data_IF_763364168949
#
_entry.id   IF_763364168949
#
_cell.length_a   1.000
_cell.length_b   1.000
_cell.length_c   1.000
_cell.angle_alpha   90.00
_cell.angle_beta   90.00
_cell.angle_gamma   90.00
#
_symmetry.space_group_name_H-M   'P 1'
#
loop_
_entity.id
_entity.type
_entity.pdbx_description
1 polymer ?
#
# COMPACT_ATOMS: atom_id res chain seq x y z
N UNK A 1 19.52 5.89 14.80
CA UNK A 1 18.68 7.05 14.69
C UNK A 1 19.08 7.63 13.35
N UNK A 2 19.72 8.75 13.31
CA UNK A 2 20.06 9.00 12.05
C UNK A 2 20.04 8.13 10.78
N UNK A 3 20.65 7.37 10.64
CA UNK A 3 20.81 6.14 10.00
C UNK A 3 19.07 5.64 9.39
N UNK A 4 18.74 5.81 10.21
CA UNK A 4 16.65 4.97 10.17
C UNK A 4 15.74 6.61 9.56
N UNK A 5 16.25 7.24 10.11
CA UNK A 5 15.84 8.81 9.94
C UNK A 5 15.97 8.65 8.01
N UNK A 6 17.33 8.95 7.95
CA UNK A 6 18.01 9.15 6.35
C UNK A 6 17.11 8.23 4.86
N UNK A 7 17.16 6.49 5.63
CA UNK A 7 16.71 5.68 5.19
C UNK A 7 15.12 6.18 4.90
N UNK A 8 13.88 6.29 6.27
CA UNK A 8 12.82 6.78 5.52
C UNK A 8 12.33 7.93 4.89
N UNK A 9 13.28 9.13 4.70
CA UNK A 9 13.15 10.19 4.32
C UNK A 9 13.54 10.06 2.69
N UNK A 10 14.71 9.07 2.41
CA UNK A 10 15.22 8.59 1.17
C UNK A 10 13.87 7.81 0.29
N UNK A 11 13.17 6.78 1.20
CA UNK A 11 12.24 6.06 0.97
C UNK A 11 11.00 7.02 0.26
N UNK A 12 10.74 7.92 1.10
CA UNK A 12 9.58 8.97 1.41
C UNK A 12 9.50 9.67 0.19
N UNK A 13 10.64 10.28 -0.55
CA UNK A 13 10.69 11.15 -1.25
C UNK A 13 10.46 10.41 -2.74
N UNK A 14 10.57 9.04 -2.79
CA UNK A 14 10.66 7.79 -3.95
C UNK A 14 9.08 7.74 -3.75
N UNK A 15 8.54 7.66 -2.75
CA UNK A 15 7.10 7.49 -2.71
C UNK A 15 5.96 8.33 -2.50
N UNK A 16 4.97 8.34 -3.88
CA UNK A 16 4.41 9.31 -4.01
C UNK A 16 3.34 9.25 -2.73
N UNK A 17 2.34 10.62 -2.71
CA UNK A 17 1.74 10.45 -1.62
C UNK A 17 0.49 9.44 -0.71
N UNK A 18 0.02 9.19 -2.18
CA UNK A 18 -1.07 8.12 -2.88
C UNK A 18 -0.53 6.96 -1.57
N UNK A 19 0.26 6.07 -1.90
CA UNK A 19 1.38 5.37 -1.84
C UNK A 19 1.75 4.95 -0.62
N UNK A 20 1.97 6.20 0.40
CA UNK A 20 2.47 6.54 1.42
C UNK A 20 1.29 5.30 2.26
N UNK A 21 2.67 4.47 3.67
CA UNK A 21 1.60 3.90 4.56
C UNK A 21 0.97 4.88 5.63
N UNK A 22 -0.06 4.02 6.38
CA UNK A 22 -0.96 5.12 7.31
C UNK A 22 -0.14 4.82 8.54
N UNK A 23 0.56 6.03 9.27
CA UNK A 23 1.15 6.03 10.35
C UNK A 23 0.54 5.73 11.54
N UNK A 24 0.70 4.61 12.00
CA UNK A 24 -0.15 4.39 13.60
C UNK A 24 0.25 5.36 14.45
N UNK A 25 -1.15 5.52 15.63
CA UNK A 25 -1.27 6.69 16.53
C UNK A 25 -0.10 6.01 17.38
N UNK A 26 0.81 6.38 18.12
CA UNK A 26 2.15 5.93 18.86
C UNK A 26 1.61 6.52 20.83
N UNK A 27 1.37 5.56 21.31
CA UNK A 27 1.35 5.41 22.64
C UNK A 27 2.24 6.74 23.52
N UNK A 28 1.76 7.48 24.11
CA UNK A 28 2.64 8.78 24.53
C UNK A 28 3.44 8.12 26.09
N UNK A 29 3.89 6.97 25.87
CA UNK A 29 5.22 6.52 27.23
C UNK A 29 6.28 7.39 27.51
N UNK A 30 6.96 7.46 28.58
CA UNK A 30 7.71 8.10 28.39
C UNK A 30 9.68 7.85 27.76
N UNK A 31 9.17 6.68 27.28
CA UNK A 31 10.56 5.54 26.47
C UNK A 31 10.01 6.71 24.87
N UNK A 32 8.86 6.55 24.30
CA UNK A 32 8.22 6.94 23.06
C UNK A 32 8.52 8.63 22.81
N UNK A 33 8.17 9.33 23.68
CA UNK A 33 9.04 10.71 24.26
C UNK A 33 10.21 10.89 24.06
N UNK A 34 11.14 10.26 25.01
CA UNK A 34 12.29 10.41 24.69
C UNK A 34 12.87 10.53 23.10
N UNK A 35 12.36 9.21 22.51
CA UNK A 35 12.32 8.44 20.59
C UNK A 35 12.17 9.65 19.72
N UNK A 36 11.05 10.55 20.43
CA UNK A 36 10.47 11.84 19.70
C UNK A 36 11.21 12.86 19.40
N UNK A 37 11.78 13.08 20.87
CA UNK A 37 12.58 14.05 21.47
C UNK A 37 14.01 14.08 20.88
N UNK A 38 14.58 13.03 20.31
CA UNK A 38 16.05 12.92 20.67
C UNK A 38 16.30 12.98 18.71
N UNK A 39 15.00 12.51 17.95
CA UNK A 39 14.74 12.71 16.60
C UNK A 39 14.45 14.12 16.10
N UNK A 40 13.39 14.60 17.16
CA UNK A 40 13.10 16.03 16.60
C UNK A 40 14.30 17.37 16.50
N UNK A 41 15.17 16.41 17.57
CA UNK A 41 16.52 17.59 17.20
C UNK A 41 17.62 17.27 16.47
N UNK A 42 17.59 15.92 15.88
CA UNK A 42 17.97 15.88 14.62
C UNK A 42 17.29 16.63 13.36
N UNK A 43 15.92 16.54 13.29
CA UNK A 43 15.10 16.50 12.40
C UNK A 43 15.25 18.46 11.73
N UNK A 44 15.17 19.32 13.34
CA UNK A 44 16.18 20.61 12.82
C UNK A 44 16.81 20.78 11.52
N UNK A 45 17.89 19.95 11.68
CA UNK A 45 18.79 20.15 10.67
C UNK A 45 18.52 19.92 9.08
N UNK A 46 17.78 19.26 8.66
CA UNK A 46 16.78 18.13 7.93
C UNK A 46 16.05 19.71 7.73
N UNK A 47 15.80 19.98 8.14
CA UNK A 47 14.14 21.12 8.16
C UNK A 47 14.90 22.49 7.18
N UNK A 48 15.78 22.94 8.30
CA UNK A 48 16.88 23.94 7.59
C UNK A 48 17.89 23.61 5.91
N UNK A 49 17.86 22.28 5.75
CA UNK A 49 18.23 22.19 4.42
C UNK A 49 16.91 22.15 3.40
N UNK A 50 15.84 21.85 3.77
CA UNK A 50 14.95 21.42 2.84
C UNK A 50 14.33 23.07 2.25
N UNK A 51 14.27 22.61 0.67
CA UNK A 51 14.07 23.80 -0.11
C UNK A 51 12.90 24.13 -0.81
N UNK A 52 11.77 23.47 -0.14
CA UNK A 52 10.39 23.44 -1.01
C UNK A 52 9.37 22.48 -0.09
N UNK A 53 8.44 22.77 -0.21
CA UNK A 53 7.01 22.16 0.52
C UNK A 53 7.34 20.77 0.70
N UNK A 54 7.15 20.17 -0.55
CA UNK A 54 7.23 18.41 -0.98
C UNK A 54 8.55 18.17 -0.09
N UNK A 55 9.34 18.56 0.04
CA UNK A 55 11.04 18.43 0.61
C UNK A 55 10.53 18.22 1.89
N UNK A 56 9.54 19.52 2.64
CA UNK A 56 9.65 19.31 3.97
C UNK A 56 8.61 18.15 4.34
N UNK A 57 7.65 18.05 3.17
CA UNK A 57 6.37 17.06 3.46
C UNK A 57 6.93 15.70 3.71
N UNK A 58 8.42 15.22 2.88
CA UNK A 58 8.41 14.21 2.81
C UNK A 58 9.87 14.14 3.85
N UNK A 59 10.35 15.13 4.61
CA UNK A 59 11.03 15.25 5.54
C UNK A 59 10.34 14.64 6.73
N UNK A 60 9.22 15.40 6.75
CA UNK A 60 8.34 15.27 8.34
C UNK A 60 7.76 13.71 8.65
N UNK A 61 7.06 13.34 7.22
CA UNK A 61 6.61 12.44 7.06
C UNK A 61 7.73 10.76 7.27
N UNK A 62 8.72 11.31 6.82
CA UNK A 62 10.22 10.84 6.73
C UNK A 62 10.89 10.20 8.25
N UNK A 63 9.95 11.17 9.10
CA UNK A 63 10.74 11.57 10.23
C UNK A 63 9.45 10.81 11.46
N UNK A 64 7.91 10.68 11.11
CA UNK A 64 7.34 10.09 11.90
C UNK A 64 7.28 8.64 11.50
N UNK A 65 7.82 8.25 10.26
CA UNK A 65 8.35 6.65 9.64
C UNK A 65 9.01 6.01 10.37
N UNK A 66 10.68 6.57 10.43
CA UNK A 66 11.59 6.30 11.16
C UNK A 66 11.10 6.48 13.08
N UNK A 67 10.14 6.93 13.57
CA UNK A 67 9.96 7.02 14.72
C UNK A 67 9.03 5.44 15.11
N UNK A 68 8.33 5.07 14.19
CA UNK A 68 7.41 3.88 14.12
C UNK A 68 7.97 2.94 14.15
N UNK A 69 9.46 3.10 13.22
CA UNK A 69 10.12 1.96 12.89
C UNK A 69 11.12 1.96 14.39
N UNK A 70 11.83 2.49 15.36
CA UNK A 70 12.34 2.82 16.34
C UNK A 70 11.79 2.29 17.20
N UNK A 71 10.23 2.52 17.78
CA UNK A 71 9.48 2.25 18.79
C UNK A 71 8.91 0.78 18.23
N UNK A 72 9.12 0.65 17.19
CA UNK A 72 8.73 -0.79 16.46
C UNK A 72 6.99 -0.95 16.13
N UNK A 73 6.72 -0.39 15.71
CA UNK A 73 5.30 -0.32 15.64
C UNK A 73 5.03 -0.91 14.17
N UNK A 74 4.05 -1.49 13.69
CA UNK A 74 3.92 -1.82 12.54
C UNK A 74 2.96 -0.58 11.77
N UNK A 75 3.89 -0.40 11.15
CA UNK A 75 2.95 0.85 10.14
C UNK A 75 2.53 0.08 8.86
N UNK A 76 0.86 -0.02 8.96
CA UNK A 76 0.34 -0.81 8.18
C UNK A 76 -0.23 0.14 6.37
N UNK A 77 -0.17 -0.87 5.90
CA UNK A 77 -0.59 -0.68 4.29
C UNK A 77 -2.06 -0.53 5.10
N UNK A 78 -2.93 0.86 4.03
CA UNK A 78 -4.50 0.70 3.77
C UNK A 78 -5.05 -0.67 4.46
N UNK A 79 -5.66 -1.49 5.27
CA UNK A 79 -6.10 -2.54 5.63
C UNK A 79 -6.76 -3.27 4.20
N UNK A 80 -7.58 -2.71 3.55
CA UNK A 80 -8.24 -2.40 2.49
C UNK A 80 -7.76 -2.90 1.20
N UNK A 81 -6.18 -2.29 0.98
CA UNK A 81 -5.41 -2.22 -0.03
C UNK A 81 -4.83 -3.75 0.37
N UNK A 82 -4.05 -4.33 1.03
CA UNK A 82 -3.88 -5.56 1.55
C UNK A 82 -4.74 -6.54 1.70
N UNK A 83 -5.87 -6.44 1.98
CA UNK A 83 -7.14 -7.21 1.62
C UNK A 83 -7.50 -7.63 0.61
N UNK A 84 -7.25 -6.63 -0.84
CA UNK A 84 -7.24 -6.98 -1.67
C UNK A 84 -5.81 -7.66 -2.38
N UNK A 85 -4.83 -7.18 -1.76
CA UNK A 85 -3.37 -7.58 -2.67
C UNK A 85 -3.36 -9.18 -2.34
N UNK A 86 -3.80 -9.53 -0.91
CA UNK A 86 -3.84 -10.64 -0.83
C UNK A 86 -4.70 -11.98 -1.54
N UNK A 87 -5.93 -11.41 -1.89
CA UNK A 87 -6.86 -12.10 -2.06
C UNK A 87 -6.68 -12.15 -4.31
N UNK A 88 -5.47 -11.13 -4.21
CA UNK A 88 -5.29 -11.86 -6.02
C UNK A 88 -4.11 -13.01 -5.93
N UNK A 89 -4.57 -13.71 -5.50
CA UNK A 89 -3.64 -15.07 -5.16
C UNK A 89 -3.10 -14.95 -7.07
N UNK A 90 -2.19 -14.08 -7.59
CA UNK A 90 -0.76 -14.97 -8.68
C UNK A 90 -0.41 -15.84 -8.37
N UNK A 91 -0.30 -16.54 -7.22
CA UNK A 91 0.47 -17.65 -6.58
C UNK A 91 -0.47 -18.85 -7.03
N UNK A 92 -1.66 -18.75 -6.94
CA UNK A 92 -2.78 -20.17 -7.51
C UNK A 92 -2.96 -19.62 -9.05
N UNK A 93 -2.93 -19.16 -9.83
CA UNK A 93 -2.94 -18.80 -11.11
C UNK A 93 -1.67 -19.62 -11.67
N UNK A 94 -0.72 -18.89 -11.01
CA UNK A 94 0.70 -19.90 -11.70
C UNK A 94 1.05 -21.33 -11.21
N UNK A 95 0.21 -21.87 -10.23
CA UNK A 95 -0.08 -23.51 -9.62
C UNK A 95 -0.59 -23.96 -10.98
N UNK A 96 -2.03 -23.43 -10.98
CA UNK A 96 -2.82 -23.98 -12.30
C UNK A 96 -1.88 -24.09 -13.76
N UNK A 97 -1.04 -22.98 -13.65
CA UNK A 97 -0.64 -23.22 -15.28
C UNK A 97 0.00 -24.29 -15.00
N UNK A 98 1.33 -24.65 -13.80
CA UNK A 98 1.92 -25.04 -13.88
C UNK A 98 1.54 -26.84 -13.91
N UNK A 99 0.53 -26.95 -13.18
CA UNK A 99 -0.04 -28.36 -13.23
C UNK A 99 -0.55 -28.67 -14.62
N UNK A 100 -1.25 -27.29 -15.38
CA UNK A 100 -1.73 -27.55 -16.82
C UNK A 100 -0.03 -27.94 -17.52
N UNK A 101 0.70 -27.57 -16.99
CA UNK A 101 2.16 -28.31 -17.97
C UNK A 101 2.68 -29.52 -17.78
N UNK A 102 1.99 -29.77 -16.72
CA UNK A 102 2.25 -31.28 -16.66
C UNK A 102 3.14 -31.40 -15.07
N UNK A 103 3.33 -30.37 -14.16
CA UNK A 103 3.41 -30.41 -12.88
C UNK A 103 3.24 -31.27 -12.16
N UNK A 104 3.07 -32.21 -11.35
CA UNK A 104 2.33 -33.18 -10.91
C UNK A 104 2.78 -33.16 -9.40
N UNK A 105 3.71 -32.60 -8.66
CA UNK A 105 4.32 -32.14 -7.47
C UNK A 105 2.84 -32.39 -6.84
N UNK A 106 3.64 -33.09 -5.40
CA UNK A 106 2.17 -33.56 -4.18
C UNK A 106 1.40 -31.93 -3.89
N UNK A 107 2.46 -30.82 -3.84
CA UNK A 107 2.21 -29.79 -3.14
C UNK A 107 1.62 -28.77 -4.56
N UNK A 108 1.39 -29.08 -5.64
CA UNK A 108 0.86 -28.70 -6.96
C UNK A 108 -0.55 -29.18 -6.67
N UNK A 109 -0.51 -30.33 -7.19
CA UNK A 109 -2.38 -31.19 -6.91
C UNK A 109 -3.07 -30.99 -5.69
N UNK A 110 -2.01 -30.66 -4.85
CA UNK A 110 -2.91 -30.40 -3.79
C UNK A 110 -3.97 -28.91 -3.70
N UNK A 111 -3.10 -28.25 -4.22
CA UNK A 111 -3.65 -26.85 -4.28
C UNK A 111 -4.43 -26.57 -5.46
N UNK A 112 -4.48 -27.06 -6.55
CA UNK A 112 -5.33 -27.62 -7.82
C UNK A 112 -6.56 -28.39 -6.88
N UNK A 113 -6.32 -29.03 -6.06
CA UNK A 113 -7.60 -29.70 -5.48
C UNK A 113 -8.79 -29.04 -4.63
N UNK A 114 -7.82 -28.04 -4.21
CA UNK A 114 -8.66 -26.80 -3.33
C UNK A 114 -9.09 -25.77 -4.31
N UNK A 115 -8.69 -25.41 -4.85
CA UNK A 115 -8.96 -24.62 -6.44
C UNK A 115 -10.57 -25.11 -7.03
N UNK A 116 -10.64 -26.31 -6.63
CA UNK A 116 -11.80 -27.27 -7.34
C UNK A 116 -12.52 -27.66 -6.11
N UNK A 117 -12.19 -27.39 -4.92
CA UNK A 117 -13.08 -27.53 -3.61
C UNK A 117 -14.30 -27.40 -3.91
N UNK A 118 -15.33 -28.66 -3.85
CA UNK A 118 -16.71 -28.27 -3.93
C UNK A 118 -17.41 -28.19 -5.28
N UNK A 119 -16.82 -28.44 -6.09
CA UNK A 119 -16.92 -28.87 -8.01
C UNK A 119 -16.70 -30.07 -8.04
N UNK A 120 -17.96 -30.55 -8.85
CA UNK A 120 -17.06 -31.77 -9.40
C UNK A 120 -16.80 -32.72 -10.46
N UNK A 121 -15.40 -31.91 -9.99
CA UNK A 121 -14.62 -31.93 -10.84
C UNK A 121 -13.93 -32.88 -10.86
N UNK A 122 -13.61 -34.05 -11.52
CA UNK A 122 -12.24 -35.49 -11.87
C UNK A 122 -10.82 -34.72 -12.69
N UNK A 123 -9.97 -35.26 -11.79
CA UNK A 123 -8.40 -34.75 -12.46
C UNK A 123 -8.09 -35.58 -13.20
N UNK A 124 -9.12 -36.40 -13.83
CA UNK A 124 -8.80 -38.02 -14.51
C UNK A 124 -9.61 -37.69 -15.58
N UNK A 125 -10.78 -36.87 -15.88
CA UNK A 125 -11.18 -36.36 -17.03
C UNK A 125 -10.66 -36.15 -18.27
N UNK A 126 -10.92 -36.55 -20.05
CA UNK A 126 -10.52 -35.84 -20.17
C UNK A 126 -10.73 -34.11 -20.42
N UNK A 127 -11.76 -33.85 -20.09
CA UNK A 127 -12.00 -32.24 -19.96
C UNK A 127 -11.22 -31.42 -19.24
N UNK A 128 -10.07 -32.24 -18.70
CA UNK A 128 -9.63 -31.10 -17.04
C UNK A 128 -9.14 -30.00 -17.45
N UNK A 129 -8.59 -30.24 -18.73
CA UNK A 129 -7.69 -28.90 -19.44
C UNK A 129 -8.49 -28.10 -19.40
N UNK A 130 -9.57 -28.04 -19.89
CA UNK A 130 -10.55 -27.03 -20.58
C UNK A 130 -11.41 -26.05 -19.43
N UNK A 131 -11.01 -27.10 -18.18
CA UNK A 131 -11.78 -26.51 -17.21
C UNK A 131 -10.96 -25.64 -16.29
N UNK A 132 -9.80 -26.05 -16.22
CA UNK A 132 -8.65 -25.72 -15.81
C UNK A 132 -8.23 -24.27 -16.46
N UNK A 133 -8.40 -24.25 -18.09
CA UNK A 133 -8.58 -23.10 -18.79
C UNK A 133 -9.20 -22.06 -18.27
N UNK A 134 -10.87 -22.19 -18.08
CA UNK A 134 -11.65 -21.52 -17.63
C UNK A 134 -11.14 -21.28 -16.65
N UNK A 135 -11.49 -22.01 -15.63
CA UNK A 135 -10.88 -21.80 -14.08
C UNK A 135 -9.88 -20.41 -14.14
N UNK A 136 -8.41 -20.96 -14.97
CA UNK A 136 -7.41 -19.73 -14.96
C UNK A 136 -7.95 -18.06 -15.53
N UNK A 137 -8.93 -18.28 -16.55
CA UNK A 137 -9.58 -17.23 -16.85
C UNK A 137 -9.91 -16.71 -16.26
N UNK A 138 -11.19 -16.93 -15.49
CA UNK A 138 -12.08 -16.44 -14.68
C UNK A 138 -11.14 -15.82 -13.38
N UNK A 139 -10.07 -16.83 -13.08
CA UNK A 139 -9.17 -16.01 -12.42
C UNK A 139 -8.68 -14.50 -12.60
N UNK A 140 -8.00 -14.53 -13.71
CA UNK A 140 -7.41 -13.70 -14.50
C UNK A 140 -8.25 -12.40 -14.85
N UNK A 141 -9.70 -12.90 -15.05
CA UNK A 141 -10.88 -11.35 -15.26
C UNK A 141 -11.03 -11.15 -14.02
N UNK A 142 -10.99 -11.78 -12.37
CA UNK A 142 -11.62 -11.41 -11.13
C UNK A 142 -10.22 -10.40 -10.92
N UNK A 143 -8.77 -10.76 -11.10
CA UNK A 143 -7.69 -10.16 -10.82
C UNK A 143 -7.53 -8.97 -11.40
N UNK A 144 -8.55 -8.80 -12.78
CA UNK A 144 -8.27 -7.13 -13.39
C UNK A 144 -9.13 -6.80 -12.99
N UNK A 145 -10.51 -7.15 -12.69
CA UNK A 145 -11.76 -6.22 -12.06
C UNK A 145 -11.22 -6.02 -10.16
N UNK A 146 -10.30 -6.72 -9.60
CA UNK A 146 -9.71 -6.22 -8.74
C UNK A 146 -8.58 -4.72 -8.64
N UNK A 147 -7.59 -5.25 -9.83
CA UNK A 147 -7.04 -4.05 -10.07
C UNK A 147 -7.76 -2.81 -10.42
N UNK A 148 -8.46 -2.74 -11.74
CA UNK A 148 -9.23 -1.57 -11.49
C UNK A 148 -10.14 -1.28 -10.63
N UNK A 149 -10.88 -2.09 -9.88
CA UNK A 149 -11.35 -1.40 -8.16
C UNK A 149 -10.33 -0.34 -7.57
N UNK A 150 -9.15 -0.62 -7.28
CA UNK A 150 -7.82 -0.36 -6.77
C UNK A 150 -8.03 0.99 -7.38
N UNK A 151 -7.50 0.79 -8.79
CA UNK A 151 -7.16 2.28 -9.85
C UNK A 151 -8.75 3.56 -9.24
N UNK A 152 -9.66 2.78 -9.62
CA UNK A 152 -10.73 3.87 -8.81
C UNK A 152 -11.01 4.48 -7.96
N UNK A 153 -10.40 3.15 -6.93
CA UNK A 153 -10.44 3.91 -5.27
C UNK A 153 -9.25 4.97 -5.05
N UNK A 154 -8.04 4.76 -5.46
CA UNK A 154 -6.75 5.50 -5.70
C UNK A 154 -7.17 6.80 -6.51
N UNK A 155 -8.00 6.89 -7.92
CA UNK A 155 -7.86 7.97 -8.74
C UNK A 155 -9.20 8.89 -7.69
N UNK A 156 -10.14 8.17 -7.31
CA UNK A 156 -10.99 9.23 -6.59
C UNK A 156 -10.99 9.65 -5.04
N UNK A 157 -9.48 9.02 -4.50
CA UNK A 157 -9.24 9.30 -3.28
C UNK A 157 -7.79 10.64 -3.40
N UNK A 158 -7.25 10.48 -4.71
CA UNK A 158 -6.69 11.66 -5.54
C UNK A 158 -7.42 12.72 -5.50
N UNK A 159 -8.24 12.29 -6.12
CA UNK A 159 -9.80 14.00 -6.90
C UNK A 159 -9.92 14.64 -5.39
N UNK A 160 -10.46 14.11 -4.48
CA UNK A 160 -11.45 14.17 -3.12
C UNK A 160 -9.90 15.08 -2.58
N UNK A 161 -9.14 15.15 -2.30
CA UNK A 161 -7.78 15.25 -1.50
C UNK A 161 -7.37 16.82 -2.30
N UNK A 162 -7.33 16.59 -3.96
CA UNK A 162 -7.56 17.46 -5.03
C UNK A 162 -8.35 18.49 -4.76
N UNK A 163 -9.47 18.37 -4.96
CA UNK A 163 -10.58 19.37 -4.65
C UNK A 163 -10.68 19.68 -3.08
N UNK A 164 -10.43 19.21 -2.29
CA UNK A 164 -10.33 19.51 -0.70
C UNK A 164 -9.26 20.36 -0.52
N UNK A 165 -7.72 20.29 -1.04
CA UNK A 165 -6.90 21.26 -1.23
C UNK A 165 -7.53 22.70 -1.93
N UNK A 166 -8.02 22.64 -3.39
CA UNK A 166 -8.46 23.39 -4.12
C UNK A 166 -9.47 24.48 -3.18
N UNK A 167 -10.48 23.83 -2.26
CA UNK A 167 -11.33 24.55 -1.40
C UNK A 167 -10.76 25.19 -0.67
N UNK A 168 -10.04 24.57 -0.19
CA UNK A 168 -9.02 24.96 1.33
C UNK A 168 -8.82 26.47 0.78
N UNK A 169 -7.64 26.63 -0.47
CA UNK A 169 -6.52 27.90 -0.58
C UNK A 169 -7.67 28.59 -1.29
N UNK A 170 -8.57 28.52 -1.96
CA UNK A 170 -9.63 29.31 -2.48
C UNK A 170 -10.30 30.13 -1.13
N UNK A 171 -10.43 29.75 -0.29
CA UNK A 171 -11.26 30.13 0.88
C UNK A 171 -9.97 31.10 1.79
N UNK A 172 -8.96 30.33 1.86
CA UNK A 172 -7.91 30.98 2.31
C UNK A 172 -7.18 32.20 1.27
N UNK A 173 -7.61 32.26 0.02
CA UNK A 173 -7.40 33.87 -0.67
C UNK A 173 -8.08 34.69 -0.47
N UNK A 174 -9.48 33.89 -0.70
CA UNK A 174 -10.88 35.35 -0.63
C UNK A 174 -11.18 36.20 0.22
N UNK A 175 -10.56 35.28 1.76
CA UNK A 175 -10.55 35.93 3.61
C UNK A 175 -9.38 36.51 3.17
N UNK A 176 -8.00 36.54 2.77
CA UNK A 176 -7.08 37.53 2.24
C UNK A 176 -7.35 38.84 1.21
N UNK A 177 -8.42 38.65 0.50
CA UNK A 177 -8.54 39.85 -0.57
C UNK A 177 -9.42 40.66 0.36
N UNK A 178 -10.93 40.23 1.46
CA UNK A 178 -11.44 40.90 2.43
C UNK A 178 -11.04 41.76 3.19
N UNK A 179 -9.64 41.17 3.57
CA UNK A 179 -9.18 42.06 4.80
C UNK A 179 -8.26 43.32 4.26
N UNK A 180 -8.50 43.44 2.97
CA UNK A 180 -7.85 44.51 2.53
C UNK A 180 -8.41 45.78 1.90
N UNK A 181 -10.24 45.64 2.55
CA UNK A 181 -10.96 46.78 2.69
C UNK A 181 -11.66 47.21 3.54
#
# INVERSE_FOLDING_TARGET
MWSTLEEAIVETRSTPLENRPRLPRIALSKRNRAVVRALNAILVTYLEASRDLCETDSILFGAALAVCRIIGVKVSTAAWRRRIEERIAKALVGRLICFRSGNNRPRIVHTVRMAFAGTNVSFYQPDITQKLTERIDDLKQRIAAWGKRIRRYTERSTRFNQNHLFRVIRRGSMNHWSDQW
#
